data_IF_371082639813
#
_entry.id   IF_371082639813
#
_cell.length_a   1.000
_cell.length_b   1.000
_cell.length_c   1.000
_cell.angle_alpha   90.00
_cell.angle_beta   90.00
_cell.angle_gamma   90.00
#
_symmetry.space_group_name_H-M   'P 1'
#
loop_
_entity.id
_entity.type
_entity.pdbx_description
1 polymer ?
#
# COMPACT_ATOMS: atom_id res chain seq x y z
N UNK A 1 2.97 -4.60 -18.60
CA UNK A 1 3.47 -3.90 -17.48
C UNK A 1 3.11 -2.45 -17.83
N UNK A 2 1.75 -2.00 -16.95
CA UNK A 2 1.79 -0.51 -17.11
C UNK A 2 2.75 0.71 -16.53
N UNK A 3 3.24 1.46 -16.79
CA UNK A 3 3.69 2.02 -15.81
C UNK A 3 2.86 3.43 -15.35
N UNK A 4 3.14 3.62 -14.05
CA UNK A 4 2.64 4.45 -13.06
C UNK A 4 2.19 5.97 -13.85
N UNK A 5 3.03 6.40 -14.11
CA UNK A 5 3.00 7.84 -14.97
C UNK A 5 1.86 7.42 -16.21
N UNK A 6 1.38 6.49 -16.26
CA UNK A 6 -0.07 6.25 -17.70
C UNK A 6 -1.04 5.90 -16.78
N UNK A 7 -1.48 5.73 -15.61
CA UNK A 7 -2.51 5.44 -14.78
C UNK A 7 -3.77 6.21 -14.95
N UNK A 8 -5.00 5.54 -15.13
CA UNK A 8 -6.21 6.43 -15.38
C UNK A 8 -6.98 5.79 -14.00
N UNK A 9 -7.46 6.96 -13.37
CA UNK A 9 -8.07 7.26 -12.31
C UNK A 9 -9.39 6.55 -12.02
N UNK A 10 -10.20 5.60 -12.98
CA UNK A 10 -11.44 4.89 -13.10
C UNK A 10 -10.99 3.80 -12.79
N UNK A 11 -9.91 2.98 -12.60
CA UNK A 11 -9.85 1.43 -12.76
C UNK A 11 -8.28 1.25 -11.62
N UNK A 12 -8.46 0.39 -10.60
CA UNK A 12 -7.18 0.60 -9.82
C UNK A 12 -6.01 -0.40 -10.58
N UNK A 13 -5.01 -0.11 -10.80
CA UNK A 13 -4.48 -0.99 -11.73
C UNK A 13 -3.18 -1.89 -11.49
N UNK A 14 -3.04 -3.02 -11.88
CA UNK A 14 -2.30 -4.07 -11.42
C UNK A 14 -0.68 -3.11 -11.46
N UNK A 15 -0.08 -3.65 -10.38
CA UNK A 15 1.33 -2.87 -9.70
C UNK A 15 2.29 -4.08 -9.12
N UNK A 16 3.22 -3.33 -9.51
CA UNK A 16 4.71 -3.91 -9.10
C UNK A 16 5.51 -2.65 -8.40
N UNK A 17 6.51 -2.99 -7.56
CA UNK A 17 7.23 -2.08 -6.81
C UNK A 17 7.86 -2.61 -5.71
N UNK A 18 9.04 -2.21 -5.64
CA UNK A 18 9.97 -2.14 -4.15
C UNK A 18 9.42 -1.13 -3.17
N UNK A 19 9.05 -2.01 -1.97
CA UNK A 19 8.72 -1.34 -0.58
C UNK A 19 9.96 -0.48 -0.31
N UNK A 20 9.54 0.82 -0.19
CA UNK A 20 10.46 2.04 -0.07
C UNK A 20 10.04 2.37 1.85
N UNK A 21 9.11 2.06 2.38
CA UNK A 21 8.56 2.16 3.65
C UNK A 21 7.14 2.00 3.80
N UNK A 22 6.89 1.19 5.00
CA UNK A 22 5.52 0.99 5.98
C UNK A 22 5.61 1.71 7.13
N UNK A 23 4.45 2.63 6.60
CA UNK A 23 3.47 2.90 8.41
C UNK A 23 2.89 1.66 9.76
N UNK A 24 3.46 2.58 10.64
CA UNK A 24 2.46 1.83 11.94
C UNK A 24 1.40 1.79 11.85
N UNK A 25 0.67 1.09 12.22
CA UNK A 25 -1.40 0.60 11.76
C UNK A 25 -1.65 1.90 12.54
N UNK A 26 -2.42 2.73 11.85
CA UNK A 26 -3.20 3.46 12.48
C UNK A 26 -5.20 3.64 12.73
N UNK A 27 -5.46 3.80 13.62
CA UNK A 27 -6.72 3.52 13.49
C UNK A 27 -8.42 5.08 12.64
N UNK A 28 -8.82 4.66 11.61
CA UNK A 28 -9.56 5.58 11.22
C UNK A 28 -10.75 5.46 11.44
N UNK A 29 -11.60 6.76 11.76
CA UNK A 29 -12.93 6.47 12.04
C UNK A 29 -14.02 7.06 10.85
N UNK A 30 -14.41 5.95 10.34
CA UNK A 30 -15.46 5.84 8.92
C UNK A 30 -16.36 6.77 9.15
N UNK A 31 -16.39 7.50 8.61
CA UNK A 31 -17.30 8.89 8.36
C UNK A 31 -19.13 8.08 8.11
N UNK A 32 -19.10 7.32 7.71
CA UNK A 32 -20.77 6.80 7.23
C UNK A 32 -21.25 5.72 8.01
N UNK A 33 -20.12 5.26 8.94
CA UNK A 33 -20.64 4.31 10.00
C UNK A 33 -19.79 4.22 11.61
N UNK A 34 -19.39 5.40 12.18
CA UNK A 34 -18.81 5.52 12.96
C UNK A 34 -17.80 4.74 13.56
N UNK A 35 -17.59 3.30 12.73
CA UNK A 35 -16.53 2.42 13.16
C UNK A 35 -14.79 3.09 12.92
N UNK A 36 -14.46 2.01 14.29
CA UNK A 36 -12.72 2.50 13.90
C UNK A 36 -12.23 1.55 13.10
N UNK A 37 -11.62 1.90 12.01
CA UNK A 37 -10.95 0.71 10.53
C UNK A 37 -9.36 1.29 11.07
N UNK A 38 -8.94 0.33 11.11
CA UNK A 38 -7.31 0.01 10.90
C UNK A 38 -6.92 0.32 9.20
N UNK A 39 -5.91 1.23 9.47
CA UNK A 39 -5.28 1.76 8.04
C UNK A 39 -3.50 1.67 7.87
N UNK A 40 -3.02 0.93 7.27
CA UNK A 40 -1.85 1.33 7.31
C UNK A 40 -1.39 1.38 5.79
N UNK A 41 -0.10 2.74 5.83
CA UNK A 41 0.10 3.07 4.24
C UNK A 41 1.64 2.49 3.56
N UNK A 42 1.53 1.90 2.57
CA UNK A 42 3.17 1.44 2.20
C UNK A 42 3.22 2.39 0.88
N UNK A 43 4.64 3.44 1.06
CA UNK A 43 5.27 3.35 0.04
C UNK A 43 5.67 2.32 -1.12
N UNK A 44 5.72 2.11 -1.78
CA UNK A 44 7.12 1.79 -3.11
C UNK A 44 7.12 2.75 -4.35
N UNK A 45 8.11 2.18 -4.92
CA UNK A 45 9.39 2.51 -5.65
C UNK A 45 8.82 1.85 -7.27
N UNK A 46 8.45 2.29 -8.13
CA UNK A 46 9.23 1.86 -9.54
C UNK A 46 10.20 1.67 -10.04
N UNK A 47 10.67 1.73 -11.31
CA UNK A 47 11.51 1.61 -12.15
C UNK A 47 12.45 2.87 -12.61
N UNK A 48 10.86 3.45 -12.58
CA UNK A 48 11.40 4.90 -12.57
C UNK A 48 11.47 6.05 -11.62
N UNK A 49 12.01 5.48 -10.81
CA UNK A 49 12.38 5.45 -9.42
C UNK A 49 10.98 6.71 -8.83
N UNK A 50 9.91 6.68 -9.17
CA UNK A 50 8.61 7.59 -8.75
C UNK A 50 8.43 6.89 -7.55
N UNK A 51 7.94 7.43 -6.18
CA UNK A 51 7.31 7.01 -5.53
C UNK A 51 5.73 7.29 -5.39
N UNK A 52 4.95 6.03 -4.82
CA UNK A 52 3.54 6.28 -4.19
C UNK A 52 3.20 5.36 -3.33
N UNK A 53 1.90 6.11 -2.62
CA UNK A 53 0.98 5.60 -1.01
C UNK A 53 0.58 4.56 -1.93
N UNK A 54 0.08 3.14 -1.23
CA UNK A 54 -0.94 2.43 -1.25
C UNK A 54 -1.87 2.22 0.00
N UNK A 55 -2.70 2.34 0.63
CA UNK A 55 -3.20 2.17 2.40
C UNK A 55 -3.84 1.04 1.73
N UNK A 56 -3.36 -0.23 2.55
CA UNK A 56 -3.93 -1.10 3.38
C UNK A 56 -4.71 -0.91 4.42
N UNK A 57 -6.20 -2.01 4.30
CA UNK A 57 -6.97 -1.16 5.13
C UNK A 57 -7.84 -2.90 5.81
N UNK A 58 -8.15 -2.51 7.11
CA UNK A 58 -8.88 -3.75 7.86
C UNK A 58 -7.90 -4.75 8.23
N UNK A 59 -7.97 -6.21 7.54
CA UNK A 59 -6.89 -7.56 7.92
C UNK A 59 -5.80 -7.39 7.06
N UNK A 60 -5.76 -6.70 5.65
CA UNK A 60 -4.65 -6.48 5.17
C UNK A 60 -3.56 -5.16 5.61
N UNK A 61 -4.48 -4.63 6.51
CA UNK A 61 -3.15 -3.85 7.05
C UNK A 61 -3.03 -4.16 8.48
N UNK A 62 -3.20 -5.03 9.29
CA UNK A 62 -3.01 -5.28 10.55
C UNK A 62 -2.32 -7.17 10.49
N UNK A 63 -2.30 -7.82 9.73
CA UNK A 63 -1.59 -9.07 8.72
C UNK A 63 -0.58 -8.67 8.06
N UNK A 64 -0.95 -8.73 6.45
CA UNK A 64 -0.03 -8.48 5.72
C UNK A 64 1.25 -7.49 5.95
N UNK A 65 0.31 -6.39 6.30
CA UNK A 65 0.96 -5.09 6.24
C UNK A 65 1.80 -5.08 7.91
N UNK A 66 1.86 -5.50 8.67
CA UNK A 66 2.72 -6.27 9.85
C UNK A 66 3.86 -7.24 8.81
N UNK A 67 3.44 -8.42 8.43
CA UNK A 67 4.37 -8.77 7.81
C UNK A 67 5.43 -8.14 6.29
N UNK A 68 5.14 -6.90 5.97
CA UNK A 68 6.08 -5.97 5.19
C UNK A 68 6.13 -4.91 6.16
N UNK A 69 6.28 -5.29 7.17
CA UNK A 69 6.76 -3.87 7.95
C UNK A 69 7.97 -4.45 8.89
N UNK A 70 7.89 -5.74 9.24
CA UNK A 70 8.54 -6.78 9.87
C UNK A 70 9.64 -6.65 8.76
N UNK A 71 9.71 -6.61 7.18
CA UNK A 71 10.42 -6.77 6.40
C UNK A 71 10.74 -5.80 5.89
N UNK A 72 10.51 -4.54 5.78
CA UNK A 72 10.98 -3.29 5.34
C UNK A 72 12.53 -3.05 5.12
N UNK A 73 13.24 -3.16 5.95
CA UNK A 73 15.02 -3.04 5.66
C UNK A 73 15.28 -4.34 4.71
N UNK A 74 14.28 -5.34 4.54
CA UNK A 74 15.12 -6.18 3.22
C UNK A 74 14.34 -5.83 1.98
N UNK A 75 13.71 -4.12 1.99
CA UNK A 75 13.32 -4.01 0.60
C UNK A 75 12.50 -4.98 -0.66
N UNK A 76 11.53 -5.49 0.08
CA UNK A 76 10.90 -7.01 -0.77
C UNK A 76 10.02 -6.04 -2.12
N UNK A 77 10.39 -6.89 -3.02
CA UNK A 77 9.28 -6.42 -4.45
C UNK A 77 7.68 -7.33 -3.90
N UNK A 78 7.10 -6.33 -4.20
CA UNK A 78 5.42 -6.53 -3.58
C UNK A 78 4.31 -6.20 -5.24
N UNK A 79 3.53 -7.33 -5.59
CA UNK A 79 3.14 -7.03 -6.58
C UNK A 79 1.63 -6.99 -5.77
N UNK A 80 0.75 -5.94 -6.58
CA UNK A 80 -0.63 -6.03 -6.04
C UNK A 80 -2.03 -5.57 -7.40
N UNK A 81 -2.81 -6.51 -7.53
CA UNK A 81 -3.17 -7.37 -8.15
C UNK A 81 -5.01 -6.42 -7.56
N UNK A 82 -5.58 -5.91 -9.02
CA UNK A 82 -7.11 -5.77 -9.07
C UNK A 82 -7.86 -6.94 -9.16
#
# INVERSE_FOLDING_TARGET
MTKISDLNIISFPDVIGVVQSVSPTMSIRRRNANEMIPKRDITLADDSKKTFVVSLWNDLATGKGQELLDMADNHPVIAIKS
#
